data_IF_605277286552
#
_entry.id   IF_605277286552
#
_cell.length_a   1.000
_cell.length_b   1.000
_cell.length_c   1.000
_cell.angle_alpha   90.00
_cell.angle_beta   90.00
_cell.angle_gamma   90.00
#
_symmetry.space_group_name_H-M   'P 1'
#
loop_
_entity.id
_entity.type
_entity.pdbx_description
1 polymer ?
#
# COMPACT_ATOMS: atom_id res chain seq x y z
N UNK A 1 -12.81 -30.24 -12.35
CA UNK A 1 -11.64 -30.46 -12.07
C UNK A 1 -11.02 -29.43 -11.25
N UNK A 2 -10.39 -29.26 -10.34
CA UNK A 2 -10.28 -28.15 -9.44
C UNK A 2 -8.52 -28.11 -10.37
N UNK A 3 -8.51 -26.76 -10.48
CA UNK A 3 -7.35 -26.32 -11.35
C UNK A 3 -6.01 -26.19 -10.20
N UNK A 4 -5.19 -26.61 -10.26
CA UNK A 4 -3.78 -26.78 -9.96
C UNK A 4 -3.13 -26.04 -10.67
N UNK A 5 -2.00 -25.11 -9.43
CA UNK A 5 -1.05 -24.26 -9.53
C UNK A 5 -0.02 -24.75 -8.83
N UNK A 6 1.50 -24.73 -9.64
CA UNK A 6 2.40 -25.17 -8.96
C UNK A 6 3.30 -23.42 -8.57
N UNK A 7 3.24 -23.54 -7.24
CA UNK A 7 3.92 -22.85 -6.85
C UNK A 7 5.01 -22.02 -6.45
N UNK A 8 6.02 -23.12 -6.87
CA UNK A 8 7.73 -23.44 -7.39
C UNK A 8 7.60 -22.48 -9.07
N UNK A 9 6.79 -22.69 -9.46
CA UNK A 9 6.53 -22.30 -10.81
C UNK A 9 6.18 -20.22 -10.85
N UNK A 10 5.61 -20.28 -9.53
CA UNK A 10 5.05 -18.78 -9.91
C UNK A 10 6.16 -18.08 -9.24
N UNK A 11 6.87 -18.12 -7.84
CA UNK A 11 8.34 -18.17 -7.16
C UNK A 11 8.93 -17.44 -8.09
N UNK A 12 9.64 -18.50 -9.06
CA UNK A 12 10.69 -18.50 -10.06
C UNK A 12 10.05 -17.62 -11.31
N UNK A 13 8.77 -17.20 -11.81
CA UNK A 13 8.24 -16.57 -12.52
C UNK A 13 8.52 -15.00 -11.98
N UNK A 14 7.86 -14.87 -10.65
CA UNK A 14 8.21 -13.22 -10.19
C UNK A 14 9.68 -13.28 -10.39
N UNK A 15 10.59 -13.76 -9.58
CA UNK A 15 11.87 -13.98 -9.37
C UNK A 15 12.95 -13.20 -10.99
N UNK A 16 12.60 -14.04 -12.02
CA UNK A 16 13.01 -13.88 -13.64
C UNK A 16 11.90 -12.29 -13.66
N UNK A 17 11.31 -11.83 -13.18
CA UNK A 17 10.55 -10.43 -13.65
C UNK A 17 11.51 -9.63 -12.96
N UNK A 18 12.02 -9.54 -11.69
CA UNK A 18 12.73 -8.83 -10.91
C UNK A 18 14.13 -8.76 -11.41
N UNK A 19 14.43 -9.58 -11.71
CA UNK A 19 16.34 -9.69 -12.02
C UNK A 19 16.12 -9.59 -13.17
N UNK A 20 15.28 -9.11 -14.05
CA UNK A 20 15.49 -8.51 -15.34
C UNK A 20 15.59 -6.87 -15.64
N UNK A 21 16.59 -6.75 -16.06
CA UNK A 21 17.36 -4.52 -15.57
C UNK A 21 16.16 -4.23 -16.83
N UNK A 22 15.84 -4.95 -18.34
CA UNK A 22 14.94 -3.67 -19.02
C UNK A 22 13.36 -3.67 -19.01
N UNK A 23 13.09 -4.52 -17.60
CA UNK A 23 11.67 -4.42 -17.21
C UNK A 23 11.37 -3.25 -16.20
N UNK A 24 9.67 -2.39 -17.10
CA UNK A 24 9.55 -1.64 -16.10
C UNK A 24 8.66 -2.37 -14.59
N UNK A 25 9.34 -2.12 -13.50
CA UNK A 25 9.40 -2.26 -12.47
C UNK A 25 8.70 -1.66 -11.31
N UNK A 26 7.20 -1.94 -10.96
CA UNK A 26 6.76 -1.20 -10.00
C UNK A 26 6.30 -1.77 -8.94
N UNK A 27 6.42 -1.26 -7.10
CA UNK A 27 5.88 -1.89 -6.42
C UNK A 27 4.74 -1.07 -5.40
N UNK A 28 3.58 -1.88 -5.46
CA UNK A 28 2.65 -1.25 -4.74
C UNK A 28 2.53 -1.80 -3.24
N UNK A 29 2.81 -1.11 -2.70
CA UNK A 29 2.76 -0.94 -0.84
C UNK A 29 1.43 -0.36 0.08
N UNK A 30 0.81 -1.63 0.28
CA UNK A 30 -0.06 -1.15 1.09
C UNK A 30 -0.35 -0.99 3.09
N UNK A 31 -1.35 -0.89 3.56
CA UNK A 31 -1.22 -0.70 4.83
C UNK A 31 -1.36 -1.58 5.58
N UNK A 32 -1.28 -3.10 4.89
CA UNK A 32 -0.45 -3.69 5.85
C UNK A 32 0.43 -4.46 5.21
N UNK A 33 1.70 -3.57 4.91
CA UNK A 33 3.04 -3.76 4.77
C UNK A 33 3.30 -3.19 6.03
N UNK A 34 3.06 -2.20 6.58
CA UNK A 34 3.81 -1.69 8.51
C UNK A 34 3.54 -2.83 9.02
N UNK A 35 2.32 -3.67 9.02
CA UNK A 35 1.70 -4.80 9.91
C UNK A 35 2.97 -5.74 10.35
N UNK A 36 3.52 -5.70 9.35
CA UNK A 36 4.68 -6.82 9.14
C UNK A 36 5.60 -6.55 10.12
N UNK A 37 6.13 -5.47 10.16
CA UNK A 37 7.07 -5.04 11.47
C UNK A 37 6.62 -4.95 12.62
N UNK A 38 6.80 -5.98 13.62
CA UNK A 38 6.41 -5.76 14.93
C UNK A 38 7.59 -5.64 15.76
N UNK A 39 7.43 -4.64 16.53
CA UNK A 39 8.41 -3.61 17.67
C UNK A 39 7.64 -4.44 19.36
N UNK A 40 8.56 -4.43 20.03
CA UNK A 40 8.39 -4.42 21.50
C UNK A 40 7.46 -3.92 21.81
N UNK A 41 5.98 -4.33 22.68
CA UNK A 41 5.44 -3.60 23.77
C UNK A 41 5.16 -4.18 24.75
N UNK A 42 5.87 -3.84 25.71
CA UNK A 42 6.04 -4.51 27.03
C UNK A 42 6.63 -6.25 26.73
N UNK A 43 5.67 -6.72 27.06
CA UNK A 43 6.04 -8.70 27.32
C UNK A 43 5.51 -8.72 25.87
N UNK A 44 4.21 -8.32 25.27
CA UNK A 44 4.16 -8.87 23.37
C UNK A 44 4.90 -7.90 22.63
N UNK A 45 4.72 -7.97 21.56
CA UNK A 45 5.04 -7.93 20.39
C UNK A 45 3.58 -6.75 19.69
N UNK A 46 3.96 -5.74 19.24
CA UNK A 46 2.68 -4.91 18.27
C UNK A 46 3.24 -4.60 17.27
N UNK A 47 2.36 -3.99 15.88
CA UNK A 47 2.77 -3.69 14.83
C UNK A 47 3.03 -2.25 14.82
N UNK A 48 4.21 -1.91 13.98
CA UNK A 48 4.64 -0.50 14.05
C UNK A 48 3.63 0.79 13.90
N UNK A 49 2.49 0.09 12.17
CA UNK A 49 1.76 0.89 12.38
C UNK A 49 0.46 -0.29 12.18
N UNK A 50 -0.83 0.12 12.63
CA UNK A 50 -1.69 -0.99 12.31
C UNK A 50 -2.32 -0.92 10.84
N UNK A 51 -3.29 -1.57 10.67
CA UNK A 51 -3.64 -1.73 9.51
C UNK A 51 -5.06 -0.74 9.66
N UNK A 52 -5.77 -0.61 8.31
CA UNK A 52 -7.14 0.55 8.16
C UNK A 52 -7.89 -0.25 9.53
N UNK A 53 -8.18 -1.53 10.04
CA UNK A 53 -8.91 -2.09 10.89
C UNK A 53 -8.43 -1.32 12.64
N UNK A 54 -7.34 -1.68 12.84
CA UNK A 54 -6.47 -1.07 14.06
C UNK A 54 -6.73 0.25 13.96
N UNK A 55 -6.11 0.76 12.98
CA UNK A 55 -6.19 2.61 13.10
C UNK A 55 -7.88 2.95 13.44
N UNK A 56 -8.64 2.67 12.38
CA UNK A 56 -9.89 2.78 13.06
C UNK A 56 -10.55 2.51 14.26
N UNK A 57 -9.90 1.62 15.01
CA UNK A 57 -10.66 1.12 16.58
C UNK A 57 -9.44 2.40 17.36
N UNK A 58 -8.60 2.52 17.37
CA UNK A 58 -7.46 2.94 18.25
C UNK A 58 -8.35 4.63 17.92
N UNK A 59 -8.73 5.14 16.79
CA UNK A 59 -9.33 6.84 16.62
C UNK A 59 -10.57 6.57 17.25
N UNK A 60 -11.47 5.31 17.26
CA UNK A 60 -12.61 5.73 17.65
C UNK A 60 -12.30 5.39 19.03
N UNK A 61 -11.52 5.07 19.70
CA UNK A 61 -11.64 4.40 21.16
C UNK A 61 -11.40 5.83 21.78
N UNK A 62 -9.76 6.89 20.74
CA UNK A 62 -9.81 7.92 21.18
C UNK A 62 -10.19 9.24 21.25
N UNK A 63 -11.68 9.16 20.32
CA UNK A 63 -12.51 9.94 19.94
C UNK A 63 -13.64 10.24 21.04
N UNK A 64 -14.27 8.87 21.53
CA UNK A 64 -15.15 8.62 22.76
C UNK A 64 -14.42 8.61 24.69
N UNK A 65 -13.11 9.53 24.39
CA UNK A 65 -12.74 10.04 25.77
C UNK A 65 -12.57 11.69 25.44
N UNK A 66 -13.07 12.53 24.27
CA UNK A 66 -12.44 13.59 23.98
C UNK A 66 -14.27 13.83 23.86
N UNK A 67 -14.29 15.42 24.12
CA UNK A 67 -15.27 16.09 23.51
C UNK A 67 -16.03 16.12 22.31
N UNK A 68 -15.63 15.35 21.05
CA UNK A 68 -16.09 15.17 19.77
C UNK A 68 -16.85 13.69 20.28
N UNK A 69 -16.99 12.96 21.48
CA UNK A 69 -17.52 12.49 21.26
C UNK A 69 -19.20 12.22 20.56
N UNK A 70 -19.93 12.90 20.95
CA UNK A 70 -21.22 13.14 20.67
C UNK A 70 -21.30 13.03 19.23
N UNK A 71 -20.93 14.10 18.82
CA UNK A 71 -20.51 13.99 17.29
C UNK A 71 -20.06 13.16 16.44
N UNK A 72 -18.83 12.18 16.61
CA UNK A 72 -18.86 10.97 16.35
C UNK A 72 -19.75 9.72 16.43
N UNK A 73 -20.08 10.02 17.48
CA UNK A 73 -21.55 8.91 17.53
C UNK A 73 -22.31 9.07 16.40
N UNK A 74 -23.06 10.51 16.37
CA UNK A 74 -23.83 10.58 15.50
C UNK A 74 -23.45 10.32 13.74
N UNK A 75 -22.02 10.57 13.86
CA UNK A 75 -21.77 9.72 12.13
C UNK A 75 -21.80 8.38 11.52
N UNK A 76 -21.44 7.70 13.34
CA UNK A 76 -21.13 6.19 13.22
C UNK A 76 -23.08 5.60 13.18
N UNK A 77 -23.53 6.29 13.80
CA UNK A 77 -25.10 5.95 13.58
C UNK A 77 -25.97 6.37 12.50
N UNK A 78 -25.51 7.70 12.12
CA UNK A 78 -25.60 8.11 10.38
C UNK A 78 -25.46 6.89 9.21
N UNK A 79 -23.54 6.23 9.24
CA UNK A 79 -23.53 5.68 8.44
C UNK A 79 -24.09 4.25 8.53
N UNK A 80 -24.45 3.61 9.61
CA UNK A 80 -25.10 2.53 10.17
C UNK A 80 -26.60 2.53 9.30
N UNK A 81 -27.29 4.00 9.78
CA UNK A 81 -28.94 4.26 9.13
C UNK A 81 -28.85 3.86 7.52
N UNK A 82 -27.98 4.58 6.51
CA UNK A 82 -27.58 4.86 5.49
C UNK A 82 -26.94 3.44 4.76
N UNK A 83 -26.93 2.49 5.53
CA UNK A 83 -26.87 0.82 5.37
C UNK A 83 -25.31 0.46 4.84
N UNK A 84 -24.20 1.59 5.37
CA UNK A 84 -22.93 1.07 5.29
C UNK A 84 -22.63 -0.13 5.71
N UNK A 85 -22.02 -0.94 5.18
CA UNK A 85 -21.33 -2.07 5.02
C UNK A 85 -19.87 -2.17 6.05
N UNK A 86 -19.20 -1.53 5.72
CA UNK A 86 -17.49 -1.45 6.26
C UNK A 86 -18.07 -0.12 6.76
N UNK A 87 -17.76 0.09 7.79
CA UNK A 87 -17.48 1.22 8.81
C UNK A 87 -16.25 1.58 8.95
N UNK A 88 -15.13 1.96 8.54
CA UNK A 88 -14.22 2.48 8.97
C UNK A 88 -13.42 3.86 8.74
N UNK A 89 -12.28 4.02 9.01
CA UNK A 89 -11.53 5.26 9.27
C UNK A 89 -11.85 5.88 7.80
N UNK A 90 -11.94 5.59 6.99
CA UNK A 90 -12.10 6.26 5.53
C UNK A 90 -13.09 6.30 4.98
N UNK A 91 -14.21 6.01 5.25
CA UNK A 91 -15.61 6.21 5.13
C UNK A 91 -16.04 7.12 6.45
N UNK A 92 -15.99 7.18 7.50
CA UNK A 92 -16.08 8.02 8.03
C UNK A 92 -15.40 9.41 7.81
N UNK A 93 -14.42 9.30 7.61
CA UNK A 93 -13.53 10.45 6.56
C UNK A 93 -14.34 11.34 5.35
N UNK A 94 -14.86 10.18 4.73
CA UNK A 94 -15.49 10.78 3.77
C UNK A 94 -17.05 11.39 3.64
N UNK A 95 -17.48 10.33 4.75
CA UNK A 95 -18.70 10.86 5.02
C UNK A 95 -18.51 12.05 6.02
N UNK A 96 -17.88 12.86 6.73
CA UNK A 96 -17.87 14.05 7.32
C UNK A 96 -17.82 14.66 6.11
N UNK A 97 -16.30 15.30 5.12
CA UNK A 97 -16.44 15.88 4.24
C UNK A 97 -17.51 16.15 3.19
N UNK A 98 -18.17 15.00 2.87
CA UNK A 98 -19.29 15.32 2.13
C UNK A 98 -20.14 15.79 3.01
N UNK A 99 -20.70 15.88 4.11
CA UNK A 99 -21.44 16.71 4.98
C UNK A 99 -21.22 18.12 4.93
N UNK A 100 -20.09 18.82 5.13
CA UNK A 100 -19.31 19.86 5.43
C UNK A 100 -19.56 20.63 4.12
N UNK A 101 -18.89 19.90 2.89
CA UNK A 101 -20.18 20.49 1.78
C UNK A 101 -21.50 20.45 1.29
N UNK A 102 -22.18 20.13 2.11
CA UNK A 102 -23.76 19.91 2.05
C UNK A 102 -24.20 21.30 3.19
N UNK A 103 -23.79 20.92 4.71
CA UNK A 103 -24.20 21.42 5.44
C UNK A 103 -24.08 23.56 5.59
N UNK A 104 -23.34 24.01 4.75
CA UNK A 104 -23.32 25.38 4.42
C UNK A 104 -23.51 26.44 5.64
N UNK A 105 -24.45 27.51 5.86
CA UNK A 105 -24.79 27.82 7.63
C UNK A 105 -25.42 27.39 8.37
N UNK A 106 -26.13 25.90 7.81
CA UNK A 106 -27.62 25.44 8.78
C UNK A 106 -26.57 23.92 9.43
N UNK A 107 -27.62 23.27 10.22
CA UNK A 107 -27.21 21.90 11.06
C UNK A 107 -27.88 20.89 9.46
N UNK A 108 -26.91 20.01 9.06
CA UNK A 108 -27.03 19.17 8.24
C UNK A 108 -26.90 17.63 9.64
N UNK A 109 -27.97 16.58 9.50
CA UNK A 109 -28.28 15.51 10.16
C UNK A 109 -27.30 16.03 11.74
N UNK A 110 -28.42 16.47 12.44
CA UNK A 110 -28.02 17.17 13.51
C UNK A 110 -26.29 17.28 13.83
N UNK A 111 -25.38 17.73 12.76
CA UNK A 111 -24.05 18.35 12.71
C UNK A 111 -23.80 19.79 11.78
N UNK A 112 -23.28 20.44 12.74
CA UNK A 112 -22.82 21.87 12.07
C UNK A 112 -21.18 21.87 11.37
N UNK A 113 -21.39 22.61 10.85
CA UNK A 113 -19.78 22.77 10.15
C UNK A 113 -18.35 22.81 11.20
N UNK A 114 -18.90 23.48 12.30
CA UNK A 114 -18.01 23.59 13.00
C UNK A 114 -17.64 22.32 14.36
N UNK A 115 -18.68 21.31 14.46
CA UNK A 115 -18.53 19.96 14.64
C UNK A 115 -17.90 19.22 13.65
N UNK A 116 -17.97 19.29 12.34
CA UNK A 116 -17.67 18.50 11.60
C UNK A 116 -16.27 18.97 11.13
N UNK A 117 -15.83 20.14 11.51
CA UNK A 117 -14.48 20.54 10.90
C UNK A 117 -13.36 20.23 12.54
N UNK A 118 -13.81 20.67 13.38
CA UNK A 118 -13.24 20.22 14.28
C UNK A 118 -13.18 18.40 15.04
N UNK A 119 -14.01 17.93 14.45
CA UNK A 119 -13.96 15.96 14.58
C UNK A 119 -12.79 15.60 13.19
N UNK A 120 -13.34 16.47 12.07
CA UNK A 120 -12.22 15.92 10.90
C UNK A 120 -10.52 16.51 11.54
N UNK A 121 -10.81 17.01 12.45
CA UNK A 121 -9.51 17.85 12.47
C UNK A 121 -9.15 16.99 13.39
N UNK A 122 -9.23 16.89 14.36
CA UNK A 122 -9.18 15.92 15.83
C UNK A 122 -8.64 14.24 15.27
N UNK A 123 -9.52 13.84 14.11
CA UNK A 123 -9.58 12.06 13.63
C UNK A 123 -8.25 12.34 12.51
N UNK A 124 -7.84 13.52 12.00
CA UNK A 124 -6.49 13.54 10.84
C UNK A 124 -5.06 13.42 11.88
N UNK A 125 -5.35 14.24 13.03
CA UNK A 125 -3.90 14.61 14.11
C UNK A 125 -3.93 13.29 14.71
N UNK A 126 -5.26 12.52 15.05
CA UNK A 126 -4.74 11.36 15.84
C UNK A 126 -4.23 10.18 14.74
N UNK A 127 -4.55 9.90 13.32
CA UNK A 127 -4.51 9.48 12.47
C UNK A 127 -2.63 9.61 12.36
N UNK A 128 -2.48 11.08 12.05
CA UNK A 128 -1.21 11.37 11.72
C UNK A 128 -0.11 11.19 12.92
N UNK A 129 -0.56 11.21 14.44
CA UNK A 129 -0.06 10.61 15.50
C UNK A 129 -0.07 9.21 15.75
N UNK A 130 -0.75 8.30 15.04
CA UNK A 130 -0.23 7.36 15.57
C UNK A 130 0.51 6.45 14.13
N UNK A 131 0.53 7.13 13.15
CA UNK A 131 1.39 6.78 11.82
C UNK A 131 2.75 7.00 11.55
N UNK A 132 2.82 8.43 12.02
CA UNK A 132 4.42 9.18 12.16
C UNK A 132 5.01 8.54 13.46
N UNK A 133 5.54 7.22 12.27
CA UNK A 133 6.75 6.57 13.42
C UNK A 133 7.44 6.44 12.46
N UNK A 134 8.82 6.27 13.28
CA UNK A 134 10.34 6.39 12.73
C UNK A 134 10.50 4.83 12.28
N UNK A 135 11.16 4.75 10.98
CA UNK A 135 11.15 2.73 10.97
C UNK A 135 12.46 2.31 11.83
N UNK A 136 12.50 1.15 11.84
CA UNK A 136 13.75 0.91 13.61
C UNK A 136 14.70 1.12 12.70
N UNK A 137 15.50 0.79 13.48
CA UNK A 137 17.08 0.96 13.57
C UNK A 137 17.66 -0.83 12.58
N UNK A 138 16.95 -2.05 12.83
CA UNK A 138 17.23 -3.20 12.70
C UNK A 138 16.57 -3.28 11.60
N UNK A 139 17.17 -4.28 10.44
CA UNK A 139 17.01 -4.39 9.22
C UNK A 139 15.31 -5.26 9.20
N UNK A 140 14.15 -4.64 8.16
CA UNK A 140 13.40 -4.67 7.98
C UNK A 140 12.61 -4.90 6.55
N UNK A 141 11.65 -4.69 6.43
CA UNK A 141 11.50 -5.33 4.90
C UNK A 141 11.35 -3.88 4.12
N UNK A 142 11.34 -2.61 5.15
CA UNK A 142 11.18 -1.20 3.86
C UNK A 142 12.88 -1.37 3.37
N UNK A 143 13.71 -1.33 4.47
CA UNK A 143 14.71 -1.38 4.37
C UNK A 143 15.51 -2.32 3.05
N UNK A 144 15.27 -3.83 3.23
CA UNK A 144 14.92 -5.04 2.13
C UNK A 144 14.79 -4.42 0.77
N UNK A 145 13.70 -3.76 0.44
CA UNK A 145 13.23 -3.23 -0.80
C UNK A 145 14.70 -2.01 -1.46
N UNK A 146 14.34 -1.48 -0.39
CA UNK A 146 15.64 -0.35 -0.55
C UNK A 146 16.70 0.04 -0.82
N UNK A 147 17.50 -1.44 -0.55
CA UNK A 147 18.52 -2.10 -0.51
C UNK A 147 18.77 -2.73 -1.56
N UNK A 148 17.09 -3.11 -2.38
CA UNK A 148 17.25 -3.95 -3.91
C UNK A 148 17.31 -3.25 -4.60
N UNK A 149 16.42 -1.90 -4.68
CA UNK A 149 16.72 -0.88 -5.25
C UNK A 149 17.81 0.12 -6.04
N UNK A 150 18.67 0.24 -4.63
CA UNK A 150 20.17 0.76 -4.50
C UNK A 150 20.47 0.10 -5.42
N UNK A 151 20.71 -1.55 -5.24
CA UNK A 151 21.98 -2.52 -5.60
C UNK A 151 21.64 -2.78 -6.93
N UNK A 152 20.36 -2.66 -7.65
CA UNK A 152 19.93 -3.29 -9.06
C UNK A 152 20.46 -1.92 -10.07
N UNK A 153 21.22 -2.30 -10.95
CA UNK A 153 21.27 -1.52 -12.14
C UNK A 153 20.63 -1.79 -13.34
N UNK A 154 19.20 -0.70 -13.01
CA UNK A 154 18.11 -0.79 -14.02
C UNK A 154 18.13 0.03 -15.29
N UNK A 155 17.39 -0.44 -16.19
CA UNK A 155 17.31 0.69 -17.44
C UNK A 155 16.53 2.15 -17.13
N UNK A 156 15.71 1.73 -16.51
CA UNK A 156 14.02 2.94 -16.26
C UNK A 156 14.45 2.77 -14.02
N UNK A 157 14.03 3.55 -14.02
CA UNK A 157 14.19 3.91 -12.60
C UNK A 157 12.70 3.22 -11.92
N UNK A 158 12.79 2.67 -10.48
CA UNK A 158 12.03 1.93 -10.04
C UNK A 158 10.97 2.74 -9.23
N UNK A 159 9.45 2.13 -9.39
CA UNK A 159 8.79 3.40 -8.60
C UNK A 159 7.54 2.43 -7.49
N UNK A 160 7.57 3.25 -7.11
CA UNK A 160 7.41 2.76 -5.69
C UNK A 160 5.82 3.69 -5.21
N UNK A 161 4.34 2.69 -5.44
CA UNK A 161 2.99 3.58 -5.10
C UNK A 161 2.75 3.10 -3.67
N UNK A 162 2.31 3.91 -3.32
CA UNK A 162 1.07 3.49 -2.39
C UNK A 162 0.40 4.66 -1.52
N UNK A 163 -0.38 3.48 -0.40
CA UNK A 163 -2.39 4.33 0.08
C UNK A 163 -1.54 4.41 1.35
N UNK A 164 -0.21 4.38 1.87
CA UNK A 164 0.16 4.74 2.85
C UNK A 164 0.27 6.28 3.76
N UNK A 165 0.27 6.60 3.99
CA UNK A 165 0.31 8.04 5.37
C UNK A 165 2.04 8.17 5.41
N UNK A 166 1.92 7.26 5.97
CA UNK A 166 3.43 7.66 7.18
C UNK A 166 4.71 7.46 6.29
N UNK A 167 5.65 7.87 6.38
CA UNK A 167 7.42 8.03 5.83
C UNK A 167 7.97 7.03 6.01
N UNK A 168 7.48 5.62 5.99
CA UNK A 168 8.54 4.43 6.07
C UNK A 168 9.41 4.21 5.02
N UNK A 169 8.99 4.25 3.84
CA UNK A 169 9.02 4.04 2.43
C UNK A 169 10.70 5.57 1.68
N UNK A 170 10.02 6.59 2.25
CA UNK A 170 11.32 7.48 2.54
C UNK A 170 12.11 7.38 3.22
N UNK A 171 12.23 6.95 4.70
CA UNK A 171 13.03 6.70 5.56
C UNK A 171 13.81 5.75 5.29
N UNK A 172 13.56 4.42 4.90
CA UNK A 172 14.31 3.55 4.20
C UNK A 172 14.80 3.74 3.09
N UNK A 173 14.54 4.67 2.12
CA UNK A 173 15.62 5.15 0.80
C UNK A 173 16.69 6.15 0.88
N UNK A 174 16.00 6.86 2.00
CA UNK A 174 17.36 7.70 2.77
C UNK A 174 18.24 7.00 3.68
N UNK A 175 17.67 5.89 4.52
CA UNK A 175 18.85 5.03 4.61
C UNK A 175 19.81 3.84 3.89
N UNK A 176 19.48 4.14 2.51
CA UNK A 176 20.57 3.58 1.54
C UNK A 176 21.24 4.43 0.38
N UNK A 177 20.78 5.94 1.12
CA UNK A 177 21.38 6.86 0.22
C UNK A 177 21.10 6.75 -1.69
N UNK A 178 19.57 6.06 -1.50
CA UNK A 178 19.36 6.26 -2.84
C UNK A 178 18.43 7.18 -3.04
N UNK A 179 18.52 8.28 -4.02
CA UNK A 179 17.96 9.23 -4.26
C UNK A 179 16.39 9.15 -4.84
N UNK A 180 15.32 9.79 -4.62
CA UNK A 180 14.17 9.72 -5.04
C UNK A 180 13.37 10.34 -5.26
N UNK A 181 12.73 10.55 -6.44
CA UNK A 181 11.51 11.39 -6.20
C UNK A 181 10.05 11.54 -6.47
N UNK A 182 9.51 12.07 -5.88
CA UNK A 182 8.07 11.91 -5.05
C UNK A 182 7.17 12.68 -5.18
N UNK A 183 7.25 13.19 -6.27
CA UNK A 183 6.68 14.89 -7.13
C UNK A 183 6.67 15.72 -6.88
N UNK A 184 7.65 15.86 -5.34
CA UNK A 184 7.82 17.20 -5.17
C UNK A 184 9.52 17.80 -5.29
N UNK A 185 9.69 19.02 -5.43
CA UNK A 185 10.79 19.88 -5.83
C UNK A 185 10.88 20.86 -4.76
N UNK A 186 12.26 21.04 -4.11
CA UNK A 186 12.66 22.14 -2.89
C UNK A 186 12.93 21.32 -1.66
N UNK A 187 13.77 21.84 -0.94
CA UNK A 187 14.04 21.63 0.57
C UNK A 187 13.34 22.01 1.23
N UNK A 188 13.32 23.14 1.88
CA UNK A 188 12.58 23.39 2.82
C UNK A 188 10.61 23.64 2.68
N UNK A 189 10.53 23.64 1.82
CA UNK A 189 8.79 23.95 1.46
C UNK A 189 9.05 23.66 0.07
N UNK A 190 8.89 22.25 0.37
CA UNK A 190 9.05 21.47 -1.61
C UNK A 190 7.68 21.74 -2.26
N UNK A 191 7.48 22.41 -3.64
CA UNK A 191 6.45 22.73 -4.07
C UNK A 191 6.05 21.40 -4.97
N UNK A 192 4.79 20.78 -5.31
CA UNK A 192 4.13 20.28 -6.54
C UNK A 192 4.89 20.52 -7.53
N UNK A 193 6.09 19.37 -8.09
CA UNK A 193 6.41 19.78 -9.42
C UNK A 193 6.08 18.96 -10.73
N UNK A 194 4.93 19.52 -11.47
CA UNK A 194 3.91 18.62 -12.19
C UNK A 194 4.97 18.09 -13.36
N UNK A 195 5.42 19.61 -13.86
CA UNK A 195 6.45 19.51 -15.59
C UNK A 195 7.42 17.96 -15.14
N UNK A 196 8.40 18.41 -14.16
CA UNK A 196 8.86 17.03 -13.54
C UNK A 196 8.35 15.44 -13.46
N UNK A 197 6.63 15.48 -12.86
CA UNK A 197 5.74 14.56 -13.21
C UNK A 197 5.72 13.97 -14.38
N UNK A 198 5.83 14.56 -15.49
CA UNK A 198 5.17 14.54 -16.50
C UNK A 198 5.94 13.85 -17.54
N UNK A 199 7.29 14.81 -17.90
CA UNK A 199 8.28 14.79 -18.48
C UNK A 199 9.65 14.33 -17.89
N UNK A 200 9.98 14.43 -16.58
CA UNK A 200 11.37 14.40 -16.49
C UNK A 200 11.88 12.71 -17.02
N UNK A 201 13.12 12.39 -17.18
CA UNK A 201 13.68 11.34 -17.77
C UNK A 201 14.76 11.52 -16.54
N UNK A 202 14.26 10.91 -14.95
CA UNK A 202 15.09 10.61 -14.18
C UNK A 202 16.26 9.61 -14.31
N UNK A 203 17.36 10.08 -13.71
CA UNK A 203 18.24 9.10 -13.86
C UNK A 203 18.05 7.56 -13.19
N UNK A 204 18.23 6.25 -14.43
CA UNK A 204 18.08 4.89 -13.97
C UNK A 204 18.21 4.55 -12.33
N UNK A 205 19.17 5.19 -11.27
CA UNK A 205 19.37 4.88 -9.89
C UNK A 205 18.17 5.38 -9.32
N UNK A 206 17.54 6.36 -9.95
CA UNK A 206 16.87 7.19 -8.79
C UNK A 206 15.44 6.35 -8.79
N UNK A 207 14.58 6.33 -7.74
CA UNK A 207 13.70 5.40 -7.06
C UNK A 207 12.41 6.83 -7.20
N UNK A 208 11.13 6.46 -7.94
CA UNK A 208 10.02 7.17 -8.20
C UNK A 208 8.86 6.65 -6.74
N UNK A 209 8.32 7.36 -5.92
CA UNK A 209 7.34 7.61 -4.67
C UNK A 209 6.37 8.25 -4.83
N UNK A 210 5.11 7.96 -5.27
CA UNK A 210 3.84 7.82 -5.37
C UNK A 210 2.76 8.02 -4.28
N UNK A 211 2.43 8.69 -3.38
CA UNK A 211 1.65 8.63 -2.31
C UNK A 211 0.07 8.61 -3.01
N UNK A 212 -0.60 7.66 -3.35
CA UNK A 212 -1.93 7.53 -3.41
C UNK A 212 -2.83 8.52 -2.98
N UNK A 213 -2.47 8.04 -1.49
CA UNK A 213 -3.69 8.69 -0.79
C UNK A 213 -3.57 9.88 0.09
N UNK A 214 -1.90 10.54 -0.37
CA UNK A 214 -1.51 11.45 1.02
C UNK A 214 -0.62 11.08 1.53
N UNK A 215 0.01 12.29 2.16
CA UNK A 215 1.04 11.93 3.19
C UNK A 215 1.19 12.73 4.75
N UNK A 216 1.67 12.30 5.34
CA UNK A 216 1.48 13.06 6.68
C UNK A 216 2.66 14.56 7.05
N UNK A 217 3.36 14.44 5.74
CA UNK A 217 4.10 15.57 5.42
C UNK A 217 3.61 16.63 4.17
N UNK A 218 2.38 16.05 3.56
CA UNK A 218 2.02 17.19 3.08
C UNK A 218 0.95 18.16 3.85
N UNK A 219 1.02 19.34 3.41
CA UNK A 219 -0.07 20.38 3.84
C UNK A 219 0.08 21.35 2.63
N UNK A 220 -1.32 22.50 3.09
CA UNK A 220 -1.47 23.55 2.41
C UNK A 220 -0.63 24.88 2.57
N UNK A 221 -0.23 25.56 1.80
CA UNK A 221 0.35 26.44 2.16
C UNK A 221 -0.42 27.85 1.92
N UNK A 222 -0.17 29.26 2.45
CA UNK A 222 -1.41 30.52 1.97
C UNK A 222 -1.83 30.48 1.04
N UNK A 223 -0.89 29.88 -0.26
CA UNK A 223 -1.61 30.03 -1.48
C UNK A 223 -2.43 29.20 -1.90
N UNK A 224 -3.13 28.24 -0.94
CA UNK A 224 -3.71 26.81 -1.24
C UNK A 224 -2.91 26.08 -2.34
N UNK A 225 -1.89 25.58 -2.14
CA UNK A 225 -1.01 24.65 -2.69
C UNK A 225 -0.48 24.00 -2.02
N UNK A 226 -0.30 22.46 -2.22
CA UNK A 226 -0.08 21.26 -1.65
C UNK A 226 1.37 21.47 -1.84
N UNK A 227 1.96 21.50 -0.71
CA UNK A 227 3.70 21.69 -0.35
C UNK A 227 3.89 20.38 0.92
N UNK A 228 5.28 19.80 0.18
CA UNK A 228 5.87 18.78 1.43
C UNK A 228 7.12 19.84 2.18
N UNK A 229 6.55 19.65 4.05
CA UNK A 229 6.89 19.64 4.47
C UNK A 229 8.25 18.76 5.33
N UNK A 230 9.38 19.07 5.92
CA UNK A 230 10.48 17.89 6.65
C UNK A 230 9.73 17.45 8.18
N UNK A 231 9.19 18.17 8.87
CA UNK A 231 8.33 18.09 9.79
C UNK A 231 7.10 18.09 10.09
N UNK A 232 6.29 16.95 10.24
CA UNK A 232 5.22 17.05 10.68
C UNK A 232 4.23 18.31 11.49
N UNK A 233 3.59 18.79 10.78
CA UNK A 233 3.33 20.43 11.59
C UNK A 233 1.80 19.83 12.45
N UNK A 234 0.76 19.01 12.23
CA UNK A 234 -0.21 18.73 12.89
C UNK A 234 -1.36 18.88 11.74
N UNK A 235 -1.08 19.90 10.67
CA UNK A 235 -1.83 19.86 9.51
C UNK A 235 -1.33 19.44 8.36
N UNK A 236 -1.89 17.66 8.94
CA UNK A 236 -1.63 17.03 7.60
C UNK A 236 -2.91 16.83 6.50
N UNK A 237 -2.20 16.40 5.22
CA UNK A 237 -3.11 16.24 3.94
C UNK A 237 -3.56 14.66 4.00
N UNK A 238 -4.28 14.09 4.58
CA UNK A 238 -4.90 13.05 4.85
C UNK A 238 -6.40 13.21 3.99
N UNK A 239 -6.15 11.91 2.40
CA UNK A 239 -7.09 11.64 1.62
C UNK A 239 -7.81 9.98 1.58
N UNK A 240 -8.82 10.14 2.17
CA UNK A 240 -9.73 8.42 2.53
C UNK A 240 -10.01 8.22 1.31
N UNK A 241 -10.22 7.23 0.91
CA UNK A 241 -10.29 6.48 -0.40
C UNK A 241 -11.84 6.96 -1.02
N UNK A 242 -12.87 7.37 -0.54
CA UNK A 242 -14.15 7.12 -0.56
C UNK A 242 -15.05 8.71 -1.16
N UNK A 243 -13.92 9.52 -1.24
CA UNK A 243 -14.15 11.06 -2.26
C UNK A 243 -14.95 10.71 -3.90
N UNK A 244 -15.92 10.68 -4.05
CA UNK A 244 -16.50 10.97 -4.55
C UNK A 244 -16.20 12.33 -5.79
N UNK A 245 -15.77 11.40 -6.99
CA UNK A 245 -15.70 12.52 -8.46
C UNK A 245 -15.04 13.83 -8.30
N UNK A 246 -15.03 15.17 -7.33
CA UNK A 246 -14.56 16.39 -7.61
C UNK A 246 -13.03 16.51 -6.87
N UNK A 247 -12.82 15.87 -6.07
CA UNK A 247 -11.49 15.81 -4.82
C UNK A 247 -10.40 15.63 -5.27
N UNK A 248 -10.78 14.03 -5.94
CA UNK A 248 -9.92 12.85 -6.51
C UNK A 248 -9.17 13.86 -7.86
N UNK A 249 -9.57 14.75 -8.21
CA UNK A 249 -9.03 15.77 -9.58
C UNK A 249 -8.32 16.85 -9.04
N UNK A 250 -8.48 17.09 -7.55
CA UNK A 250 -7.28 18.15 -7.03
C UNK A 250 -6.16 17.46 -7.42
N UNK A 251 -5.04 18.16 -7.58
CA UNK A 251 -3.35 18.37 -7.50
C UNK A 251 -3.37 18.17 -5.98
N UNK A 252 -2.07 17.24 -5.50
CA UNK A 252 -1.08 16.24 -6.44
C UNK A 252 -1.96 15.22 -6.62
N UNK A 253 -3.28 14.53 -6.30
CA UNK A 253 -3.69 12.98 -5.79
C UNK A 253 -3.67 12.88 -7.56
N UNK A 254 -4.23 13.58 -8.32
CA UNK A 254 -4.76 13.18 -9.68
C UNK A 254 -3.49 12.91 -10.22
N UNK A 255 -2.42 13.90 -10.33
CA UNK A 255 -1.38 13.02 -10.82
C UNK A 255 -0.73 12.03 -10.65
N UNK A 256 -0.24 11.78 -9.43
CA UNK A 256 -0.37 10.75 -8.67
C UNK A 256 -0.78 9.01 -9.07
N UNK A 257 -2.35 9.51 -9.23
CA UNK A 257 -3.40 8.42 -10.09
C UNK A 257 -2.80 8.09 -11.18
N UNK A 258 -2.83 9.38 -12.44
CA UNK A 258 -2.41 9.00 -13.82
C UNK A 258 -0.65 8.52 -13.89
N UNK A 259 -0.42 8.63 -13.21
CA UNK A 259 1.23 8.44 -13.03
C UNK A 259 1.01 6.61 -12.77
N UNK A 260 0.29 6.29 -11.93
CA UNK A 260 -0.08 4.43 -11.67
C UNK A 260 -0.40 3.88 -13.10
N UNK A 261 -1.32 4.87 -13.62
CA UNK A 261 -1.90 4.42 -14.86
C UNK A 261 -1.14 4.37 -16.06
N UNK A 262 -0.70 5.19 -16.35
CA UNK A 262 0.95 5.46 -17.30
C UNK A 262 1.83 4.60 -16.94
N UNK A 263 2.54 3.96 -15.84
CA UNK A 263 3.13 2.82 -14.98
C UNK A 263 2.55 1.59 -15.95
N UNK A 264 1.19 1.29 -15.11
CA UNK A 264 0.89 -0.07 -16.12
C UNK A 264 0.69 0.17 -17.42
N UNK A 265 0.48 1.08 -18.17
CA UNK A 265 0.43 1.17 -19.82
C UNK A 265 2.30 1.06 -20.22
N UNK A 266 3.02 1.18 -19.71
CA UNK A 266 4.56 1.02 -20.30
C UNK A 266 4.46 -0.66 -20.26
N UNK A 267 5.01 -0.76 -21.74
CA UNK A 267 5.35 -2.19 -22.10
C UNK A 267 6.11 -2.91 -21.00
N UNK A 268 5.69 -4.43 -21.21
CA UNK A 268 6.14 -5.56 -20.33
C UNK A 268 6.47 -5.01 -18.97
N UNK A 269 5.54 -4.00 -18.08
CA UNK A 269 5.60 -3.43 -16.98
C UNK A 269 5.36 -4.68 -16.01
N UNK A 270 5.74 -4.90 -15.18
CA UNK A 270 5.92 -5.37 -13.47
C UNK A 270 5.26 -4.84 -12.80
N UNK A 271 3.95 -4.97 -11.45
CA UNK A 271 3.07 -4.33 -10.79
C UNK A 271 3.22 -5.50 -9.73
N UNK A 272 3.47 -5.29 -8.81
CA UNK A 272 4.28 -6.14 -7.61
C UNK A 272 3.32 -5.66 -5.92
N UNK A 273 2.17 -5.90 -6.02
CA UNK A 273 1.38 -5.46 -4.88
C UNK A 273 1.43 -6.32 -3.36
N UNK A 274 1.65 -5.50 -2.66
CA UNK A 274 1.40 -6.55 -1.38
C UNK A 274 1.00 -5.60 0.12
N UNK A 275 0.16 -5.85 0.57
CA UNK A 275 -0.26 -5.44 1.70
C UNK A 275 -1.41 -4.59 1.32
N UNK A 276 -2.09 -4.64 0.24
CA UNK A 276 -3.27 -3.95 -0.32
C UNK A 276 -4.91 -4.81 -0.25
N UNK A 277 -5.74 -4.44 0.27
CA UNK A 277 -7.07 -5.21 0.42
C UNK A 277 -8.27 -5.16 -0.63
N UNK A 278 -7.38 -4.37 -1.57
CA UNK A 278 -8.64 -4.29 -2.85
C UNK A 278 -9.67 -4.07 -2.39
N UNK A 279 -10.01 -3.01 -1.48
CA UNK A 279 -11.09 -2.37 -0.53
C UNK A 279 -11.35 -1.37 -1.59
N UNK A 280 -10.50 -0.50 -2.81
CA UNK A 280 -10.54 0.98 -2.53
C UNK A 280 -11.34 0.33 -4.34
N UNK A 281 -11.94 0.53 -4.52
CA UNK A 281 -13.12 0.77 -6.08
C UNK A 281 -12.34 1.84 -7.15
N UNK A 282 -11.55 3.14 -6.63
CA UNK A 282 -11.66 3.82 -7.67
C UNK A 282 -9.97 3.42 -8.05
N UNK A 283 -8.78 2.67 -7.07
CA UNK A 283 -8.00 2.37 -7.47
C UNK A 283 -8.17 0.82 -8.39
N UNK A 284 -9.00 0.16 -7.77
CA UNK A 284 -9.36 -1.44 -8.70
C UNK A 284 -9.76 -1.05 -9.88
N UNK A 285 -10.30 0.21 -9.76
CA UNK A 285 -11.04 0.54 -11.80
C UNK A 285 -10.02 0.94 -12.73
N UNK A 286 -8.88 1.48 -12.02
CA UNK A 286 -7.54 2.55 -12.26
C UNK A 286 -6.86 1.29 -13.15
N UNK A 287 -6.49 -0.10 -12.20
CA UNK A 287 -5.46 -1.29 -12.62
C UNK A 287 -6.15 -2.17 -13.63
N UNK A 288 -7.61 -2.29 -13.47
CA UNK A 288 -8.49 -2.92 -14.70
C UNK A 288 -7.79 -2.30 -15.99
N UNK A 289 -8.49 -1.12 -15.95
CA UNK A 289 -8.56 0.17 -17.35
C UNK A 289 -6.89 0.06 -18.14
N UNK A 290 -6.01 -0.28 -17.45
CA UNK A 290 -4.50 -0.23 -17.35
C UNK A 290 -4.37 -1.33 -17.85
N UNK A 291 -4.61 -2.79 -17.31
CA UNK A 291 -4.29 -3.74 -18.07
C UNK A 291 -4.98 -3.84 -18.81
N UNK A 292 -6.16 -3.86 -19.53
CA UNK A 292 -7.46 -3.96 -20.64
C UNK A 292 -6.22 -3.51 -21.60
N UNK A 293 -5.79 -2.43 -21.35
CA UNK A 293 -5.26 -1.65 -22.08
C UNK A 293 -3.55 -2.24 -23.01
N UNK A 294 -3.24 -3.18 -22.05
CA UNK A 294 -1.67 -3.39 -21.73
C UNK A 294 -1.01 -4.98 -21.81
N UNK A 295 -1.81 -5.25 -22.58
CA UNK A 295 -2.05 -6.87 -22.83
C UNK A 295 -0.33 -7.95 -22.16
N UNK A 296 0.86 -7.10 -22.66
CA UNK A 296 2.31 -7.05 -22.10
C UNK A 296 2.65 -6.83 -20.36
N UNK A 297 1.89 -6.08 -20.17
CA UNK A 297 1.59 -5.83 -18.52
C UNK A 297 1.30 -7.15 -17.79
N UNK A 298 2.03 -7.15 -16.63
CA UNK A 298 1.76 -8.10 -15.80
C UNK A 298 1.70 -7.45 -14.12
N UNK A 299 0.30 -7.74 -13.11
CA UNK A 299 0.15 -7.44 -11.85
C UNK A 299 0.49 -8.90 -11.14
N UNK A 300 1.08 -8.62 -10.12
CA UNK A 300 1.41 -9.26 -8.92
C UNK A 300 0.26 -9.41 -7.58
N UNK A 301 -0.70 -9.47 -7.39
CA UNK A 301 -1.31 -9.57 -5.98
C UNK A 301 -1.49 -10.78 -5.32
N UNK A 302 -0.24 -10.33 -4.30
CA UNK A 302 0.56 -10.95 -3.14
C UNK A 302 -0.42 -10.81 -1.85
N UNK A 303 -1.31 -11.55 -1.89
CA UNK A 303 -2.08 -11.83 -0.32
C UNK A 303 -1.69 -12.44 0.51
N UNK A 304 -1.91 -12.12 1.75
CA UNK A 304 -1.50 -12.42 3.25
C UNK A 304 -2.58 -13.71 3.76
N UNK A 305 -3.83 -13.27 3.38
CA UNK A 305 -4.48 -14.49 3.86
C UNK A 305 -4.81 -15.80 2.32
N UNK A 306 -6.06 -16.08 3.00
CA UNK A 306 -6.28 -17.10 2.17
C UNK A 306 -7.51 -16.79 0.77
N UNK A 307 -7.66 -17.13 -0.21
CA UNK A 307 -8.37 -16.16 -1.51
C UNK A 307 -9.89 -15.34 -1.09
N UNK A 308 -10.42 -16.72 -0.44
CA UNK A 308 -11.69 -16.39 0.21
C UNK A 308 -11.93 -14.61 0.77
N UNK A 309 -10.83 -14.65 1.47
CA UNK A 309 -10.91 -13.33 2.45
C UNK A 309 -10.74 -11.74 1.39
N UNK A 310 -10.55 -12.11 0.05
CA UNK A 310 -10.43 -11.08 -0.67
C UNK A 310 -11.51 -10.87 -2.06
N UNK A 311 -13.06 -11.20 -1.85
CA UNK A 311 -13.54 -11.08 -3.31
C UNK A 311 -13.77 -10.40 -3.83
N UNK A 312 -13.38 -8.85 -3.83
CA UNK A 312 -13.04 -7.83 -4.31
C UNK A 312 -11.66 -8.20 -5.38
N UNK A 313 -11.01 -8.37 -4.82
CA UNK A 313 -9.84 -9.17 -5.84
C UNK A 313 -10.14 -10.10 -6.61
N UNK A 314 -10.87 -11.05 -6.20
CA UNK A 314 -10.81 -12.54 -7.20
C UNK A 314 -12.09 -11.83 -8.17
N UNK A 315 -12.99 -11.23 -8.23
CA UNK A 315 -14.06 -10.51 -8.74
C UNK A 315 -12.51 -9.59 -10.01
N UNK A 316 -12.14 -8.76 -9.39
CA UNK A 316 -11.23 -7.95 -10.30
C UNK A 316 -10.44 -8.91 -11.01
N UNK A 317 -9.17 -9.98 -10.69
CA UNK A 317 -8.38 -11.34 -11.58
C UNK A 317 -9.39 -11.96 -12.24
N UNK A 318 -10.76 -12.16 -12.04
CA UNK A 318 -11.64 -12.48 -12.91
C UNK A 318 -12.16 -12.03 -14.27
N UNK A 319 -11.42 -10.73 -14.13
CA UNK A 319 -12.03 -9.99 -15.74
C UNK A 319 -10.61 -9.63 -16.46
N UNK A 320 -9.64 -9.31 -15.37
CA UNK A 320 -7.98 -9.20 -16.12
C UNK A 320 -7.10 -10.51 -16.11
N UNK A 321 -6.58 -10.94 -16.75
CA UNK A 321 -6.33 -12.49 -17.11
C UNK A 321 -4.78 -12.02 -16.56
N UNK A 322 -3.82 -10.67 -16.65
CA UNK A 322 -2.54 -10.04 -16.70
C UNK A 322 -2.65 -9.66 -15.20
N UNK A 323 -3.75 -10.09 -14.50
CA UNK A 323 -3.57 -9.85 -12.56
C UNK A 323 -4.11 -11.22 -12.55
N UNK A 324 -2.56 -11.41 -11.89
CA UNK A 324 -2.45 -12.57 -11.03
C UNK A 324 -2.27 -12.37 -9.63
N UNK A 325 -3.21 -13.20 -8.77
CA UNK A 325 -3.40 -13.17 -7.40
C UNK A 325 -2.90 -14.63 -7.14
N UNK A 326 -1.53 -14.15 -5.81
CA UNK A 326 -0.84 -15.19 -5.23
C UNK A 326 -1.42 -14.97 -4.01
N UNK A 327 -2.11 -16.34 -2.87
CA UNK A 327 -2.63 -16.05 -2.15
C UNK A 327 -2.18 -17.20 -0.93
N UNK A 328 -2.12 -17.35 0.10
CA UNK A 328 -1.59 -18.18 0.97
C UNK A 328 -2.27 -19.63 0.77
N UNK A 329 -3.33 -20.05 0.29
CA UNK A 329 -4.13 -21.38 -0.07
C UNK A 329 -4.08 -21.76 -1.70
N UNK A 330 -3.56 -20.60 -2.14
CA UNK A 330 -4.14 -20.72 -4.05
C UNK A 330 -3.71 -19.42 -4.83
N UNK A 331 -4.06 -19.66 -5.99
CA UNK A 331 -4.26 -18.65 -6.69
C UNK A 331 -5.07 -18.13 -8.16
N UNK A 332 -5.01 -17.69 -8.28
CA UNK A 332 -6.09 -16.64 -9.59
C UNK A 332 -4.87 -16.50 -10.68
N UNK A 333 -4.84 -17.54 -11.64
CA UNK A 333 -3.87 -17.01 -12.36
C UNK A 333 -4.90 -17.21 -13.70
N UNK A 334 -4.47 -16.20 -14.97
CA UNK A 334 -5.18 -16.03 -16.06
C UNK A 334 -6.92 -16.21 -15.91
N UNK A 335 -7.82 -15.40 -14.96
CA UNK A 335 -8.85 -15.96 -14.63
C UNK A 335 -9.29 -17.16 -14.26
N UNK A 336 -8.34 -17.88 -14.06
CA UNK A 336 -8.67 -19.33 -12.84
C UNK A 336 -7.74 -19.18 -12.00
N UNK A 337 -9.10 -19.72 -10.54
CA UNK A 337 -8.93 -19.86 -9.36
C UNK A 337 -8.53 -21.75 -9.41
N UNK A 338 -7.79 -21.41 -9.02
CA UNK A 338 -7.02 -23.16 -8.35
C UNK A 338 -6.10 -23.14 -7.24
N UNK A 339 -6.14 -24.12 -6.27
CA UNK A 339 -5.33 -24.50 -5.38
C UNK A 339 -3.73 -24.84 -5.46
N UNK A 340 -2.95 -24.66 -4.35
CA UNK A 340 -1.35 -25.08 -4.96
C UNK A 340 -1.51 -26.41 -4.80
N UNK A 341 -0.32 -27.08 -5.55
CA UNK A 341 -0.08 -28.08 -6.00
C UNK A 341 1.08 -28.73 -4.67
N UNK A 342 0.78 -29.95 -4.39
CA UNK A 342 1.36 -30.65 -3.06
C UNK A 342 2.29 -31.42 -3.39
N UNK A 343 3.22 -31.68 -4.78
CA UNK A 343 3.95 -32.26 -5.30
C UNK A 343 5.73 -31.27 -4.86
N UNK A 344 6.48 -32.58 -5.24
CA UNK A 344 7.74 -32.04 -4.54
C UNK A 344 7.93 -30.58 -4.82
N UNK A 345 8.16 -29.64 -3.67
CA UNK A 345 9.01 -28.07 -4.24
C UNK A 345 10.28 -28.02 -4.37
N UNK A 346 11.11 -27.44 -5.99
CA UNK A 346 11.95 -27.08 -5.84
C UNK A 346 12.64 -26.06 -4.59
N UNK A 347 13.98 -26.23 -5.15
CA UNK A 347 15.01 -25.16 -4.01
C UNK A 347 14.62 -23.27 -4.14
N UNK A 348 13.77 -23.38 -5.20
CA UNK A 348 13.51 -21.90 -5.68
C UNK A 348 12.33 -21.22 -4.54
N UNK A 349 11.28 -22.48 -4.66
CA UNK A 349 10.22 -22.47 -3.90
C UNK A 349 10.33 -22.15 -2.47
N UNK A 350 11.42 -22.26 -2.00
CA UNK A 350 11.81 -22.42 -0.37
C UNK A 350 12.83 -20.89 -0.24
N UNK A 351 12.73 -20.26 -1.50
CA UNK A 351 13.80 -19.39 -1.42
C UNK A 351 13.18 -18.17 0.05
N UNK A 352 13.97 -17.57 0.83
CA UNK A 352 13.54 -17.15 1.89
C UNK A 352 12.34 -17.01 2.25
N UNK A 353 11.93 -18.29 2.37
CA UNK A 353 10.35 -18.88 2.95
C UNK A 353 9.34 -18.70 2.26
N UNK A 354 9.49 -18.24 1.03
CA UNK A 354 8.20 -18.27 0.02
C UNK A 354 7.49 -18.79 0.10
N UNK A 355 7.49 -20.33 0.30
CA UNK A 355 6.75 -21.47 0.28
C UNK A 355 6.75 -22.63 1.69
N UNK A 356 5.87 -22.56 1.91
CA UNK A 356 6.30 -23.78 3.41
C UNK A 356 5.11 -24.88 2.90
N UNK A 357 5.39 -26.24 3.24
CA UNK A 357 4.63 -27.53 2.92
C UNK A 357 4.55 -27.60 4.83
N UNK A 358 3.32 -28.00 5.15
CA UNK A 358 2.81 -28.13 6.79
C UNK A 358 1.71 -29.44 6.63
N UNK A 359 2.11 -30.11 7.45
CA UNK A 359 1.01 -31.27 7.48
C UNK A 359 -0.50 -30.86 7.40
N UNK A 360 -0.97 -31.61 6.96
CA UNK A 360 -2.43 -31.53 7.00
C UNK A 360 -3.47 -31.79 8.46
N UNK A 361 -3.47 -31.04 9.10
CA UNK A 361 -3.71 -30.60 10.55
C UNK A 361 -5.53 -31.38 10.45
N UNK A 362 -6.08 -31.91 9.30
CA UNK A 362 -7.59 -32.71 9.06
C UNK A 362 -7.01 -34.40 9.44
N UNK A 363 -5.98 -34.64 9.42
CA UNK A 363 -5.87 -36.35 9.64
C UNK A 363 -5.29 -37.05 8.46
N UNK A 364 -5.07 -36.47 7.72
CA UNK A 364 -4.61 -37.43 6.36
C UNK A 364 -3.19 -37.24 6.17
N UNK A 365 -2.62 -38.01 5.59
CA UNK A 365 -0.90 -38.04 5.31
C UNK A 365 -0.69 -36.99 3.71
N UNK A 366 -1.32 -35.79 3.83
CA UNK A 366 -1.67 -35.39 2.57
C UNK A 366 -0.49 -34.29 3.37
N UNK A 367 0.18 -33.71 2.42
CA UNK A 367 0.59 -32.05 2.57
C UNK A 367 0.24 -30.66 2.61
N UNK A 368 -0.08 -29.63 2.99
CA UNK A 368 -0.81 -28.76 2.35
C UNK A 368 0.36 -27.58 2.33
N UNK A 369 0.64 -26.98 1.28
CA UNK A 369 1.11 -26.02 0.45
C UNK A 369 0.92 -24.25 1.12
N UNK A 370 1.32 -23.75 1.55
CA UNK A 370 1.57 -22.27 1.89
C UNK A 370 2.40 -21.43 1.08
N UNK A 371 2.00 -19.94 0.87
CA UNK A 371 2.58 -19.64 -0.12
C UNK A 371 2.45 -18.16 0.86
N UNK A 372 3.67 -17.24 0.99
CA UNK A 372 4.41 -16.74 2.15
C UNK A 372 4.41 -15.04 1.74
N UNK A 373 4.47 -15.04 0.33
CA UNK A 373 5.34 -13.91 -0.14
C UNK A 373 4.08 -12.92 -0.22
N UNK A 374 2.73 -13.16 0.35
CA UNK A 374 1.88 -12.07 0.78
C UNK A 374 1.93 -11.34 2.36
N UNK A 375 2.99 -11.84 2.92
CA UNK A 375 3.49 -10.94 4.36
C UNK A 375 4.44 -10.57 3.83
N UNK A 376 4.23 -9.07 3.68
CA UNK A 376 5.57 -8.53 3.73
C UNK A 376 7.00 -8.43 3.59
N UNK A 377 7.36 -9.21 5.14
CA UNK A 377 8.64 -9.77 5.54
C UNK A 377 9.35 -10.53 5.06
N UNK A 378 8.34 -12.00 4.13
CA UNK A 378 8.72 -12.67 3.75
C UNK A 378 9.11 -12.34 2.51
N UNK A 379 8.35 -10.83 1.55
CA UNK A 379 8.71 -10.26 0.16
C UNK A 379 10.13 -9.66 0.56
N UNK A 380 10.44 -8.94 1.35
CA UNK A 380 11.60 -8.13 1.54
C UNK A 380 12.47 -9.32 1.86
N UNK A 381 12.49 -10.57 2.71
CA UNK A 381 13.75 -11.44 2.46
C UNK A 381 13.90 -12.34 1.41
N UNK A 382 12.79 -12.00 0.38
CA UNK A 382 12.81 -12.27 -0.85
C UNK A 382 13.43 -11.59 -1.37
N UNK A 383 13.52 -10.31 -2.03
CA UNK A 383 14.29 -9.11 -2.69
C UNK A 383 15.71 -8.95 -2.38
N UNK A 384 16.20 -9.06 -0.80
CA UNK A 384 16.96 -9.38 -0.19
C UNK A 384 17.90 -10.72 -0.75
N UNK A 385 18.09 -11.83 -0.74
CA UNK A 385 18.10 -12.67 -1.47
C UNK A 385 18.38 -13.04 -3.09
N UNK A 386 17.88 -11.87 -3.41
CA UNK A 386 18.00 -11.76 -4.86
C UNK A 386 19.55 -10.58 -5.42
N UNK A 387 20.23 -9.83 -4.36
CA UNK A 387 21.11 -9.29 -4.36
C UNK A 387 22.03 -10.17 -3.82
N UNK A 388 22.34 -11.52 -3.35
CA UNK A 388 23.29 -12.19 -2.61
C UNK A 388 23.48 -11.74 -1.32
N UNK A 389 22.91 -12.53 -0.66
CA UNK A 389 22.73 -12.10 0.94
C UNK A 389 24.13 -12.36 1.87
N UNK A 390 24.73 -11.12 1.68
CA UNK A 390 25.56 -11.09 2.37
C UNK A 390 25.92 -9.83 2.89
N UNK A 391 24.64 -9.14 4.15
CA UNK A 391 24.86 -7.85 3.89
C UNK A 391 24.92 -8.08 5.46
N UNK A 392 26.00 -9.12 6.36
CA UNK A 392 25.89 -9.27 7.58
C UNK A 392 27.31 -8.50 8.23
N UNK A 393 27.88 -7.54 7.16
CA UNK A 393 28.80 -7.02 7.31
C UNK A 393 28.68 -5.22 7.03
N UNK A 394 28.33 -4.80 8.38
CA UNK A 394 28.94 -3.13 8.61
C UNK A 394 28.48 -2.32 7.49
N UNK A 395 27.12 -1.77 6.38
CA UNK A 395 27.35 -1.28 5.92
C UNK A 395 26.65 0.23 6.35
N UNK A 396 26.84 0.01 7.84
CA UNK A 396 26.51 1.70 8.56
C UNK A 396 27.93 2.35 8.62
N UNK A 397 28.71 2.50 7.68
CA UNK A 397 30.07 2.51 6.89
C UNK A 397 30.05 4.09 6.19
N UNK A 398 30.00 5.38 7.26
CA UNK A 398 30.34 6.58 6.89
C UNK A 398 29.39 7.34 5.89
#
# INVERSE_FOLDING_TARGET
MSNIHDPTRQVNYLQQCLSQDKRNIGFFIGAGCPVSIQVPAGTTTEPLIPDVEGLTDFVATQLRTTHQKTAFEKVENHLKTDGCTCINIETQLSFIRGLKAIAGASKVRDLSVDDLTSLEDKMCRLIGERVDRPLPETENPYTQLAAWIASTNRSAPVEVFTTNYDLLSEQALERFRTPYFDGFSGSKEAFLDSHSIDHDELPPRWARLWKLHGSINWTINEGKQVCRVGATTGKCVIHPSHLKYDESRRMPYLAMIDRLRAFIRKPSSVLVICGYSFRDEHLNACLVEGLTGSPGSAVFGLLYGNLVDYPEAVKLAGTAGNLSLLARDGALLGTREGGWDNRDLGDAATLSGAVELTPDLTGGAAKVVLFHLGDFACLGRFLAALIGNDMGGSAYGI
#
